data_IF_351260333711
#
_entry.id   IF_351260333711
#
_cell.length_a   1.000
_cell.length_b   1.000
_cell.length_c   1.000
_cell.angle_alpha   90.00
_cell.angle_beta   90.00
_cell.angle_gamma   90.00
#
_symmetry.space_group_name_H-M   'P 1'
#
loop_
_entity.id
_entity.type
_entity.pdbx_description
1 polymer ?
#
# COMPACT_ATOMS: atom_id res chain seq x y z
N UNK A 1 -2.41 -12.03 9.08
CA UNK A 1 -3.59 -11.93 9.81
C UNK A 1 -3.97 -11.51 8.53
N UNK A 2 -4.23 -9.93 8.44
CA UNK A 2 -5.34 -9.18 7.31
C UNK A 2 -3.80 -8.37 6.40
N UNK A 3 -4.36 -7.31 5.22
CA UNK A 3 -3.79 -6.98 4.10
C UNK A 3 -4.64 -5.71 3.81
N UNK A 4 -3.95 -4.55 4.00
CA UNK A 4 -4.63 -3.74 3.49
C UNK A 4 -3.79 -2.68 2.12
N UNK A 5 -4.36 -2.83 1.24
CA UNK A 5 -4.02 -2.26 -0.11
C UNK A 5 -4.70 -0.88 -0.58
N UNK A 6 -4.24 -0.09 -1.72
CA UNK A 6 -4.13 1.05 -1.58
C UNK A 6 -4.27 1.45 -3.25
N UNK A 7 -4.84 2.73 -3.44
CA UNK A 7 -4.94 3.12 -4.72
C UNK A 7 -4.41 4.56 -4.67
N UNK A 8 -3.20 4.40 -6.00
CA UNK A 8 -2.40 5.56 -6.00
C UNK A 8 -3.72 6.47 -6.78
N UNK A 9 -3.47 8.22 -6.35
CA UNK A 9 -4.61 8.83 -6.20
C UNK A 9 -4.14 10.19 -6.83
N UNK A 10 -4.61 11.06 -7.81
CA UNK A 10 -4.29 12.50 -8.30
C UNK A 10 -5.61 13.42 -7.99
N UNK A 11 -5.08 14.40 -8.17
CA UNK A 11 -6.25 15.57 -8.49
C UNK A 11 -6.72 15.61 -10.11
N UNK A 12 -7.85 15.57 -9.83
CA UNK A 12 -8.85 15.69 -11.70
C UNK A 12 -7.99 16.47 -12.16
N UNK A 13 -7.56 17.40 -11.32
CA UNK A 13 -6.43 19.23 -12.25
C UNK A 13 -5.38 18.64 -12.64
N UNK A 14 -4.51 17.02 -12.46
CA UNK A 14 -3.37 16.39 -13.04
C UNK A 14 -3.76 16.17 -14.75
N UNK A 15 -2.92 15.90 -15.37
CA UNK A 15 -3.38 15.81 -16.61
C UNK A 15 -2.90 14.20 -17.26
N UNK A 16 -2.70 13.33 -15.92
CA UNK A 16 -2.42 11.61 -16.03
C UNK A 16 -3.88 11.38 -15.67
N UNK A 17 -4.39 10.17 -17.09
CA UNK A 17 -5.83 9.13 -16.63
C UNK A 17 -5.17 8.13 -16.66
N UNK A 18 -3.88 8.01 -16.53
CA UNK A 18 -3.07 6.35 -16.34
C UNK A 18 -1.89 6.37 -15.57
N UNK A 19 -1.55 5.13 -14.98
CA UNK A 19 0.04 5.10 -14.64
C UNK A 19 0.74 5.57 -15.65
N UNK A 20 0.48 5.03 -17.10
CA UNK A 20 1.88 5.07 -18.30
C UNK A 20 1.84 6.98 -18.41
N UNK A 21 0.45 7.50 -18.64
CA UNK A 21 1.16 8.99 -19.00
C UNK A 21 1.77 9.61 -17.47
N UNK A 22 1.76 9.09 -16.04
CA UNK A 22 2.37 9.35 -14.97
C UNK A 22 3.96 9.11 -14.94
N UNK A 23 4.05 8.04 -15.57
CA UNK A 23 5.89 7.30 -15.81
C UNK A 23 6.42 8.04 -16.62
N UNK A 24 5.55 8.24 -17.58
CA UNK A 24 6.23 9.45 -19.11
C UNK A 24 6.29 10.45 -18.65
N UNK A 25 5.43 11.18 -17.76
CA UNK A 25 5.58 12.70 -17.37
C UNK A 25 7.00 12.94 -16.12
N UNK A 26 6.96 11.38 -14.99
CA UNK A 26 8.16 11.59 -14.48
C UNK A 26 9.27 11.38 -15.18
N UNK A 27 9.64 10.24 -16.22
CA UNK A 27 10.76 10.37 -16.66
C UNK A 27 11.15 11.57 -17.67
N UNK A 28 10.42 12.28 -18.33
CA UNK A 28 10.63 13.93 -18.43
C UNK A 28 10.67 14.72 -18.19
N UNK A 29 10.37 14.36 -16.30
CA UNK A 29 10.95 15.48 -15.51
C UNK A 29 11.08 14.71 -13.95
N UNK A 30 12.34 14.37 -14.47
CA UNK A 30 12.90 13.58 -12.71
C UNK A 30 12.34 14.50 -11.43
N UNK A 31 11.83 14.27 -10.29
CA UNK A 31 12.03 15.13 -9.31
C UNK A 31 11.02 15.85 -9.17
N UNK A 32 10.05 16.12 -10.43
CA UNK A 32 8.84 17.71 -10.78
C UNK A 32 7.83 16.79 -9.56
N UNK A 33 7.27 15.89 -9.90
CA UNK A 33 5.84 15.18 -9.35
C UNK A 33 5.58 14.71 -7.76
N UNK A 34 5.30 15.80 -7.36
CA UNK A 34 5.13 15.16 -5.93
C UNK A 34 4.12 14.86 -5.10
N UNK A 35 4.62 13.53 -3.96
CA UNK A 35 3.77 12.18 -3.91
C UNK A 35 3.71 12.75 -2.13
N UNK A 36 2.76 12.94 -1.72
CA UNK A 36 2.25 12.86 -0.27
C UNK A 36 2.70 11.22 0.85
N UNK A 37 3.48 11.72 1.76
CA UNK A 37 3.68 10.38 2.41
C UNK A 37 3.62 10.63 3.88
N UNK A 38 3.77 9.62 4.82
CA UNK A 38 3.74 9.87 6.04
C UNK A 38 5.11 9.11 6.78
N UNK A 39 5.79 10.10 6.95
CA UNK A 39 7.58 9.78 7.09
C UNK A 39 7.68 9.15 8.23
N UNK A 40 7.98 7.41 8.00
CA UNK A 40 8.45 6.69 9.33
C UNK A 40 7.27 5.80 8.88
N UNK A 41 6.16 5.83 7.95
CA UNK A 41 5.08 4.79 7.77
C UNK A 41 5.22 4.52 6.69
N UNK A 42 4.65 3.22 6.38
CA UNK A 42 4.46 2.40 5.25
C UNK A 42 4.33 3.19 3.94
N UNK A 43 3.43 4.30 4.19
CA UNK A 43 3.28 5.40 3.16
C UNK A 43 4.72 5.88 2.54
N UNK A 44 5.63 5.71 2.97
CA UNK A 44 6.93 5.82 2.64
C UNK A 44 7.32 5.51 1.56
N UNK A 45 7.20 4.08 1.55
CA UNK A 45 7.88 3.07 0.90
C UNK A 45 7.10 2.80 -0.57
N UNK A 46 6.06 3.36 -0.57
CA UNK A 46 5.19 3.17 -2.00
C UNK A 46 6.20 4.22 -3.32
N UNK A 47 6.51 5.47 -2.68
CA UNK A 47 6.81 6.26 -3.71
C UNK A 47 8.27 5.80 -4.10
N UNK A 48 9.07 5.00 -2.70
CA UNK A 48 10.53 4.43 -3.04
C UNK A 48 10.45 3.04 -4.07
N UNK A 49 9.65 2.21 -3.86
CA UNK A 49 9.20 0.98 -4.37
C UNK A 49 8.95 1.65 -6.00
N UNK A 50 7.79 2.37 -6.63
CA UNK A 50 8.07 2.99 -7.99
C UNK A 50 8.98 3.70 -8.47
N UNK A 51 9.27 4.60 -7.33
CA UNK A 51 10.77 5.16 -8.57
C UNK A 51 11.41 3.81 -9.13
N UNK A 52 12.10 2.85 -7.46
CA UNK A 52 12.88 1.49 -8.06
C UNK A 52 12.00 0.77 -9.44
N UNK A 53 10.66 0.13 -9.42
CA UNK A 53 10.46 -0.47 -10.05
C UNK A 53 9.98 0.01 -11.58
N UNK A 54 9.98 1.60 -11.65
CA UNK A 54 9.06 2.51 -13.22
C UNK A 54 10.71 3.27 -13.17
N UNK A 55 11.66 3.21 -12.94
CA UNK A 55 12.70 3.77 -12.72
C UNK A 55 12.86 5.72 -13.34
N UNK A 56 12.16 5.88 -12.08
CA UNK A 56 11.80 7.34 -11.74
C UNK A 56 11.88 8.45 -10.42
N UNK A 57 11.99 9.23 -10.70
CA UNK A 57 12.43 10.18 -9.27
C UNK A 57 11.43 10.92 -9.27
N UNK A 58 10.66 11.12 -8.17
CA UNK A 58 9.40 11.86 -7.11
C UNK A 58 10.14 12.48 -6.20
N UNK A 59 9.22 13.48 -5.70
CA UNK A 59 9.30 14.44 -5.24
C UNK A 59 8.57 14.29 -3.61
N UNK A 60 9.24 13.45 -2.69
CA UNK A 60 8.30 13.17 -1.63
C UNK A 60 8.01 14.04 -0.48
N UNK A 61 6.42 14.47 -0.18
CA UNK A 61 6.08 15.35 0.62
C UNK A 61 5.62 14.58 1.61
N UNK A 62 6.10 15.22 2.99
CA UNK A 62 5.85 14.90 4.58
C UNK A 62 4.72 15.22 4.52
N UNK A 63 3.37 14.43 5.40
CA UNK A 63 2.29 15.05 6.21
C UNK A 63 2.39 14.19 7.21
N UNK A 64 1.33 14.80 8.06
CA UNK A 64 1.24 13.67 9.38
C UNK A 64 -0.36 12.03 9.27
N UNK A 65 -0.32 12.25 8.32
CA UNK A 65 -1.58 10.89 8.23
C UNK A 65 -2.46 11.31 6.85
N UNK A 66 -2.76 10.08 6.52
CA UNK A 66 -3.40 9.79 5.26
C UNK A 66 -4.82 10.97 5.61
N UNK A 67 -5.56 11.36 6.51
CA UNK A 67 -6.28 12.19 6.25
C UNK A 67 -5.88 13.64 5.56
N UNK A 68 -4.44 14.20 5.76
CA UNK A 68 -3.59 15.10 5.41
C UNK A 68 -3.46 15.14 3.88
N UNK A 69 -2.71 14.10 3.80
CA UNK A 69 -2.32 13.74 2.56
C UNK A 69 -3.27 13.71 1.24
N UNK A 70 -4.59 13.06 1.64
CA UNK A 70 -5.85 12.63 0.64
C UNK A 70 -6.25 14.39 0.68
N UNK A 71 -6.09 15.14 1.40
CA UNK A 71 -6.62 17.03 1.42
C UNK A 71 -5.75 17.49 0.67
N UNK A 72 -4.90 17.18 0.62
CA UNK A 72 -3.87 18.27 -0.33
C UNK A 72 -3.21 17.48 -1.91
N UNK A 73 -3.88 16.22 -1.80
CA UNK A 73 -3.79 15.84 -2.95
C UNK A 73 -5.38 16.30 -3.90
N UNK A 74 -6.31 15.68 -3.10
CA UNK A 74 -7.71 16.89 -3.52
C UNK A 74 -7.63 18.30 -3.73
N UNK A 75 -7.13 19.30 -3.28
CA UNK A 75 -6.54 20.65 -3.43
C UNK A 75 -5.83 20.63 -4.43
N UNK A 76 -4.93 19.40 -4.81
CA UNK A 76 -3.56 19.45 -5.99
C UNK A 76 -2.77 20.71 -5.35
N UNK A 77 -2.66 20.87 -3.70
CA UNK A 77 -0.84 20.85 -3.00
C UNK A 77 -0.05 20.06 -3.62
N UNK A 78 0.13 18.69 -3.95
CA UNK A 78 0.30 17.66 -3.72
C UNK A 78 0.23 17.12 -5.17
N UNK A 79 0.57 16.20 -6.24
CA UNK A 79 0.42 15.64 -7.35
C UNK A 79 -0.03 14.12 -6.89
N UNK A 80 0.07 13.31 -5.81
CA UNK A 80 0.13 12.02 -5.93
C UNK A 80 0.21 11.66 -4.36
N UNK A 81 -0.84 10.43 -4.03
CA UNK A 81 -0.66 10.06 -2.67
C UNK A 81 -1.73 8.93 -2.62
N UNK A 82 -1.37 8.06 -1.83
CA UNK A 82 -2.08 6.37 -1.53
C UNK A 82 -3.34 6.89 -0.96
N UNK A 83 -4.34 6.40 -1.00
CA UNK A 83 -5.67 6.39 -0.37
C UNK A 83 -6.42 4.75 -0.45
N UNK A 84 -7.08 4.28 0.63
CA UNK A 84 -7.51 3.46 0.71
C UNK A 84 -8.93 3.58 -0.02
N UNK A 85 -10.06 2.85 -0.48
CA UNK A 85 -11.12 2.70 -1.22
C UNK A 85 -12.24 3.31 -0.04
N UNK A 86 -12.26 3.50 1.10
CA UNK A 86 -13.18 3.33 2.33
C UNK A 86 -12.98 5.07 2.29
N UNK A 87 -11.36 5.29 2.81
CA UNK A 87 -11.34 6.75 2.92
C UNK A 87 -11.38 7.48 2.09
N UNK A 88 -11.40 7.53 0.76
CA UNK A 88 -11.31 7.97 -0.70
C UNK A 88 -12.72 8.34 -1.10
N UNK A 89 -13.44 7.56 -0.70
CA UNK A 89 -15.02 7.28 -1.18
C UNK A 89 -15.69 8.45 -1.64
N UNK A 90 -16.27 9.69 -0.84
CA UNK A 90 -16.60 11.04 -1.37
C UNK A 90 -15.70 11.48 -2.01
N UNK A 91 -14.51 11.42 -2.17
CA UNK A 91 -13.71 12.18 -3.41
C UNK A 91 -13.59 11.73 -4.45
N UNK A 92 -13.62 10.16 -4.29
CA UNK A 92 -13.82 9.26 -5.88
C UNK A 92 -15.27 9.68 -5.89
N UNK A 93 -16.06 9.74 -5.36
CA UNK A 93 -17.74 9.63 -5.90
C UNK A 93 -17.74 11.00 -6.34
N UNK A 94 -17.07 12.38 -5.79
CA UNK A 94 -17.45 13.78 -6.41
C UNK A 94 -16.80 14.00 -7.51
N UNK A 95 -15.84 12.77 -7.97
CA UNK A 95 -15.58 12.94 -8.71
C UNK A 95 -14.11 14.49 -8.55
N UNK A 96 -13.54 14.44 -7.57
CA UNK A 96 -12.53 15.12 -6.78
C UNK A 96 -11.25 14.61 -6.46
N UNK A 97 -10.73 13.40 -6.98
CA UNK A 97 -10.20 12.34 -7.30
C UNK A 97 -10.12 11.41 -8.51
N UNK A 98 -8.77 11.19 -9.12
CA UNK A 98 -8.49 9.89 -9.65
C UNK A 98 -8.09 8.95 -9.15
N UNK A 99 -8.04 8.29 -9.58
CA UNK A 99 -7.18 6.58 -9.25
C UNK A 99 -6.24 6.25 -10.68
N UNK A 100 -5.58 6.10 -10.55
CA UNK A 100 -4.45 5.92 -11.48
C UNK A 100 -3.83 4.06 -11.56
N UNK A 101 -4.48 3.40 -10.66
CA UNK A 101 -3.91 2.50 -10.16
C UNK A 101 -3.85 1.34 -8.46
N UNK A 102 -3.85 0.44 -8.88
CA UNK A 102 -4.72 -0.41 -7.13
C UNK A 102 -3.42 -1.37 -6.92
N UNK A 103 -2.64 -1.20 -5.40
CA UNK A 103 -1.50 -1.97 -5.72
C UNK A 103 -1.89 -3.24 -4.67
N UNK A 104 -2.66 -3.82 -5.08
CA UNK A 104 -3.36 -5.36 -4.54
C UNK A 104 -2.91 -6.04 -5.97
N UNK A 105 -2.36 -7.35 -5.81
CA UNK A 105 -2.04 -8.45 -5.99
C UNK A 105 -3.33 -8.61 -7.58
N UNK A 106 -4.66 -8.76 -6.49
CA UNK A 106 -6.06 -8.81 -7.65
C UNK A 106 -6.37 -7.36 -7.55
N UNK A 107 -7.24 -7.19 -8.47
CA UNK A 107 -8.15 -6.08 -8.79
C UNK A 107 -9.05 -6.16 -7.40
N UNK A 108 -9.33 -4.38 -6.81
CA UNK A 108 -10.03 -4.49 -5.57
C UNK A 108 -11.82 -4.86 -6.18
N UNK A 109 -12.22 -5.91 -5.12
CA UNK A 109 -13.75 -6.12 -4.99
C UNK A 109 -14.36 -4.84 -5.06
N UNK A 110 -14.36 -3.45 -4.41
CA UNK A 110 -15.17 -2.60 -4.46
C UNK A 110 -14.52 -1.43 -5.21
N UNK A 111 -13.46 -1.62 -6.08
CA UNK A 111 -13.53 -0.69 -7.24
C UNK A 111 -12.96 -1.64 -8.05
N UNK A 112 -13.59 -2.33 -9.08
CA UNK A 112 -13.01 -3.69 -9.69
C UNK A 112 -12.39 -2.42 -11.42
N UNK A 113 -12.97 -1.43 -11.79
CA UNK A 113 -12.95 -1.15 -13.06
C UNK A 113 -11.63 -0.23 -12.71
N UNK A 114 -10.88 -0.20 -11.81
CA UNK A 114 -9.36 0.50 -11.66
C UNK A 114 -8.17 -0.77 -12.01
N UNK A 115 -7.49 -0.61 -12.68
CA UNK A 115 -6.48 -1.81 -13.45
C UNK A 115 -5.05 -2.07 -11.64
N UNK A 116 -5.05 -3.13 -11.35
CA UNK A 116 -4.03 -2.89 -10.33
C UNK A 116 -2.83 -1.97 -11.45
N UNK A 117 -1.51 -2.07 -10.40
CA UNK A 117 -0.12 -1.40 -11.16
C UNK A 117 0.49 -2.93 -11.70
N UNK A 118 0.24 -4.02 -11.13
CA UNK A 118 0.62 -5.08 -11.74
C UNK A 118 0.42 -5.39 -13.40
N UNK A 119 -1.08 -5.09 -13.64
CA UNK A 119 -1.81 -5.12 -14.63
C UNK A 119 -1.18 -4.17 -15.62
N UNK A 120 -0.41 -3.27 -15.04
CA UNK A 120 0.01 -2.03 -15.79
C UNK A 120 1.08 -1.65 -16.11
N UNK A 121 2.33 -3.09 -15.92
CA UNK A 121 3.25 -3.37 -16.06
C UNK A 121 4.39 -2.87 -14.79
N UNK A 122 3.83 -2.31 -13.57
CA UNK A 122 4.90 -2.28 -12.56
C UNK A 122 4.61 -3.32 -11.36
N UNK A 123 5.73 -4.20 -11.32
CA UNK A 123 5.62 -5.09 -10.41
C UNK A 123 6.07 -4.62 -9.13
N UNK A 124 4.62 -3.87 -8.39
CA UNK A 124 4.01 -3.42 -7.36
C UNK A 124 2.85 -4.03 -7.01
N UNK A 125 3.17 -4.73 -5.80
CA UNK A 125 1.95 -5.08 -5.15
C UNK A 125 2.34 -5.39 -3.72
N UNK A 126 2.41 -4.11 -2.69
CA UNK A 126 2.78 -3.80 -1.53
C UNK A 126 1.10 -3.08 -0.86
N UNK A 127 0.74 -4.37 0.35
CA UNK A 127 -0.27 -4.31 1.04
C UNK A 127 0.54 -3.51 2.28
N UNK A 128 -0.18 -2.77 3.10
CA UNK A 128 0.19 -2.68 4.92
C UNK A 128 -0.62 -4.19 5.31
N UNK A 129 0.94 -5.42 5.80
CA UNK A 129 -0.02 -6.30 6.08
C UNK A 129 0.45 -6.32 7.71
N UNK A 130 -0.72 -7.14 8.26
CA UNK A 130 -0.67 -6.87 9.92
C UNK A 130 -0.98 -8.17 10.19
N UNK A 131 0.34 -8.79 11.58
CA UNK A 131 -0.24 -9.91 11.86
C UNK A 131 0.47 -9.94 13.64
N UNK A 132 0.85 -11.05 14.13
CA UNK A 132 1.06 -11.15 15.48
C UNK A 132 2.01 -12.04 15.75
N UNK A 133 2.89 -11.55 16.17
CA UNK A 133 3.80 -12.14 17.09
C UNK A 133 4.17 -12.27 18.58
N UNK A 134 4.86 -13.59 19.28
CA UNK A 134 4.93 -13.87 20.36
C UNK A 134 6.68 -13.35 20.70
N UNK A 135 6.58 -13.12 22.14
CA UNK A 135 7.82 -13.28 22.46
C UNK A 135 8.66 -14.14 22.64
N UNK A 136 10.41 -13.98 22.45
CA UNK A 136 11.27 -14.96 21.95
C UNK A 136 11.13 -16.20 23.12
N UNK A 137 11.16 -17.19 22.83
CA UNK A 137 11.05 -18.01 24.12
C UNK A 137 9.36 -18.43 24.19
N UNK A 138 8.48 -17.74 23.91
CA UNK A 138 7.45 -18.68 23.92
C UNK A 138 6.87 -20.00 23.82
N UNK A 139 6.70 -20.95 24.39
CA UNK A 139 6.61 -22.35 24.41
C UNK A 139 5.34 -22.73 23.41
N UNK A 140 6.61 -23.58 22.50
CA UNK A 140 5.30 -24.08 21.33
C UNK A 140 3.91 -24.65 21.29
N UNK A 141 3.76 -24.70 22.45
CA UNK A 141 2.04 -24.89 22.80
C UNK A 141 1.53 -24.31 22.89
N UNK A 142 1.75 -22.57 23.35
CA UNK A 142 1.38 -21.40 23.13
C UNK A 142 0.80 -20.97 22.27
N UNK A 143 2.15 -21.17 21.02
CA UNK A 143 2.45 -20.72 19.87
C UNK A 143 1.25 -21.19 19.02
N UNK A 144 1.19 -22.54 19.20
CA UNK A 144 0.68 -23.68 18.33
C UNK A 144 -1.11 -23.55 19.17
N UNK A 145 -1.75 -22.85 20.06
CA UNK A 145 -2.97 -22.91 20.96
C UNK A 145 -3.28 -21.17 19.66
N UNK A 146 -2.19 -19.52 19.57
CA UNK A 146 -2.59 -19.17 19.02
C UNK A 146 -2.88 -19.30 18.05
N UNK A 147 -2.03 -19.72 16.86
CA UNK A 147 -2.06 -20.27 15.65
C UNK A 147 -3.49 -20.76 15.35
N UNK A 148 -3.96 -21.90 15.79
CA UNK A 148 -5.39 -22.18 15.92
C UNK A 148 -6.60 -21.64 16.01
N UNK A 149 -6.60 -20.81 16.69
CA UNK A 149 -7.61 -19.89 17.49
C UNK A 149 -7.36 -18.87 16.32
N UNK A 150 -6.50 -18.33 15.76
CA UNK A 150 -6.32 -17.40 14.51
C UNK A 150 -6.47 -17.91 12.97
N UNK A 151 -6.17 -18.97 12.67
CA UNK A 151 -6.83 -20.16 12.11
C UNK A 151 -8.25 -20.16 11.76
N UNK A 152 -8.57 -20.27 13.18
CA UNK A 152 -10.40 -20.59 13.59
C UNK A 152 -11.58 -18.68 13.29
N UNK A 153 -10.84 -17.79 13.77
CA UNK A 153 -10.77 -16.27 13.46
C UNK A 153 -10.94 -16.06 11.90
N UNK A 154 -9.85 -16.21 11.43
CA UNK A 154 -9.52 -16.13 9.85
C UNK A 154 -10.91 -17.15 8.81
N UNK A 155 -11.42 -17.95 9.38
CA UNK A 155 -12.02 -18.69 8.52
C UNK A 155 -13.40 -18.52 8.94
N UNK A 156 -14.19 -17.43 10.07
CA UNK A 156 -15.35 -16.96 9.91
C UNK A 156 -16.01 -16.19 9.61
N UNK A 157 -17.02 -16.22 8.63
CA UNK A 157 -17.58 -15.20 7.86
C UNK A 157 -18.16 -13.65 8.36
N UNK A 158 -18.60 -13.59 9.63
CA UNK A 158 -18.61 -12.28 10.22
C UNK A 158 -17.42 -11.40 10.39
N UNK A 159 -16.62 -12.39 10.99
CA UNK A 159 -15.06 -11.73 11.02
C UNK A 159 -14.93 -11.23 9.57
N UNK A 160 -14.78 -11.68 8.70
CA UNK A 160 -14.52 -11.91 7.00
C UNK A 160 -14.92 -10.66 6.59
N UNK A 161 -16.56 -10.69 6.68
CA UNK A 161 -17.13 -9.70 5.85
C UNK A 161 -17.22 -8.47 7.14
N UNK A 162 -16.87 -7.76 8.43
CA UNK A 162 -16.43 -6.93 9.25
C UNK A 162 -14.85 -6.57 8.78
N UNK A 163 -13.68 -7.14 8.39
CA UNK A 163 -12.80 -6.79 7.90
C UNK A 163 -12.74 -6.06 6.70
N UNK A 164 -13.49 -6.71 5.66
CA UNK A 164 -13.94 -6.21 4.36
C UNK A 164 -14.06 -4.97 4.65
N UNK A 165 -15.30 -4.89 5.31
CA UNK A 165 -16.38 -3.44 5.71
C UNK A 165 -15.33 -2.78 5.85
N UNK A 166 -14.27 -2.84 6.40
CA UNK A 166 -13.34 -2.09 7.15
C UNK A 166 -11.97 -1.31 5.80
N UNK A 167 -12.07 -2.49 4.41
CA UNK A 167 -11.48 -1.78 3.33
C UNK A 167 -9.96 -2.54 3.34
N UNK A 168 -9.82 -3.76 4.41
CA UNK A 168 -8.79 -4.78 4.34
C UNK A 168 -9.46 -6.24 4.31
N UNK A 169 -8.36 -7.07 3.99
CA UNK A 169 -8.71 -8.47 3.27
C UNK A 169 -8.39 -9.54 4.58
N UNK A 170 -9.09 -10.33 4.71
CA UNK A 170 -8.53 -11.60 5.66
C UNK A 170 -7.19 -11.99 4.94
N UNK A 171 -5.64 -12.14 5.79
CA UNK A 171 -4.45 -12.55 4.71
C UNK A 171 -3.95 -13.88 6.01
N UNK A 172 -4.73 -14.70 6.26
CA UNK A 172 -4.07 -16.03 7.55
C UNK A 172 -3.09 -16.29 6.95
N UNK A 173 -1.64 -16.55 7.63
CA UNK A 173 -0.37 -16.82 7.66
C UNK A 173 -0.48 -17.87 8.94
N UNK A 174 -0.51 -19.18 8.69
CA UNK A 174 -0.03 -19.85 9.81
C UNK A 174 1.55 -19.40 10.20
N UNK A 175 1.76 -20.15 11.32
CA UNK A 175 3.14 -19.62 11.80
C UNK A 175 4.40 -19.38 11.64
N UNK A 176 4.46 -21.00 10.50
CA UNK A 176 5.51 -20.83 9.58
C UNK A 176 5.72 -20.45 8.59
N UNK A 177 4.45 -20.31 7.72
CA UNK A 177 4.35 -19.24 6.48
C UNK A 177 4.30 -17.97 6.78
N UNK A 178 4.21 -17.25 8.46
CA UNK A 178 4.16 -16.13 8.56
C UNK A 178 5.63 -15.58 9.25
N UNK A 179 6.31 -16.82 9.30
CA UNK A 179 7.69 -16.83 9.47
C UNK A 179 8.58 -16.11 8.08
N UNK A 180 8.46 -17.09 7.41
CA UNK A 180 8.70 -17.40 5.79
C UNK A 180 8.57 -15.90 4.99
N UNK A 181 6.99 -15.41 5.29
CA UNK A 181 6.74 -14.03 5.35
C UNK A 181 7.90 -12.49 5.39
N UNK A 182 7.63 -13.24 6.93
CA UNK A 182 8.45 -12.02 7.25
C UNK A 182 9.71 -11.52 6.82
N UNK A 183 10.85 -12.91 6.80
CA UNK A 183 12.10 -13.04 6.18
C UNK A 183 12.44 -12.72 5.06
N UNK A 184 11.02 -13.02 4.24
CA UNK A 184 11.60 -12.67 2.50
C UNK A 184 10.82 -11.22 2.66
N UNK A 185 9.68 -10.53 3.33
CA UNK A 185 9.37 -9.57 3.52
C UNK A 185 10.86 -8.24 3.98
N UNK A 186 11.47 -8.63 4.74
CA UNK A 186 12.55 -8.11 5.09
C UNK A 186 13.95 -7.87 4.15
N UNK A 187 14.19 -8.94 3.65
CA UNK A 187 14.95 -8.69 2.70
C UNK A 187 14.92 -8.21 1.94
N UNK A 188 13.42 -8.03 0.79
CA UNK A 188 12.98 -7.11 -0.36
C UNK A 188 13.24 -5.70 0.47
N UNK A 189 12.53 -5.30 1.73
CA UNK A 189 12.48 -3.77 2.02
C UNK A 189 13.65 -3.37 2.23
N UNK A 190 14.87 -4.41 3.19
CA UNK A 190 16.36 -4.01 2.82
C UNK A 190 16.99 -3.84 1.43
N UNK A 191 16.84 -4.36 0.69
CA UNK A 191 17.06 -4.60 -1.02
C UNK A 191 17.08 -3.20 -1.07
N UNK A 192 15.78 -2.68 -1.18
CA UNK A 192 14.99 -1.34 -1.50
C UNK A 192 15.24 -0.11 -0.90
N UNK A 193 15.38 -0.43 0.53
CA UNK A 193 15.93 0.97 1.24
C UNK A 193 17.78 1.13 0.91
N UNK A 194 18.64 -0.16 0.75
CA UNK A 194 19.72 0.01 0.48
C UNK A 194 19.72 0.47 -0.79
N UNK A 195 19.40 0.36 -1.50
CA UNK A 195 19.42 0.93 -3.44
C UNK A 195 18.47 2.37 -3.25
N UNK A 196 17.90 2.97 -2.51
CA UNK A 196 17.27 4.07 -2.31
C UNK A 196 18.19 4.98 -1.32
N UNK A 197 19.16 4.39 -0.54
CA UNK A 197 20.46 5.43 0.28
C UNK A 197 19.41 5.91 1.69
N UNK A 198 18.13 4.76 2.24
CA UNK A 198 17.29 5.29 3.15
C UNK A 198 17.93 4.68 3.88
N UNK A 199 18.61 3.53 4.01
CA UNK A 199 19.31 2.93 5.22
C UNK A 199 20.50 4.05 5.54
N UNK A 200 20.86 4.24 7.66
CA UNK A 200 21.82 4.55 7.54
C UNK A 200 22.89 3.02 7.89
N UNK A 201 24.34 3.48 7.48
CA UNK A 201 25.10 2.37 8.15
C UNK A 201 25.51 2.09 9.64
#
# INVERSE_FOLDING_TARGET
MTSSYDFIATSPENPWNSMEDLIEDAKNNPGSITYAASIGSTSQLEPVLMESVADVKLNIVGYDGTAERMKAVVANDVSLGSVSAIAGKDYIADNRMKLLGYNGEERSNVLPDVPTLKEQGLDMATGTNRGIVAPKGTPESIIKKLNDALETVSNNEEFIERIEGLGTEVNFKNSTDYLEFIDQSEEEMRALLEKSNLLSE
#
